data_IF_710794293175
#
_entry.id   IF_710794293175
#
_cell.length_a   1.000
_cell.length_b   1.000
_cell.length_c   1.000
_cell.angle_alpha   90.00
_cell.angle_beta   90.00
_cell.angle_gamma   90.00
#
_symmetry.space_group_name_H-M   'P 1'
#
loop_
_entity.id
_entity.type
_entity.pdbx_description
1 polymer ?
#
# COMPACT_ATOMS: atom_id res chain seq x y z
N UNK A 1 -2.83 -10.49 -6.37
CA UNK A 1 -3.46 -10.14 -5.53
C UNK A 1 -4.84 -9.29 -5.86
N UNK A 2 -5.69 -9.33 -5.12
CA UNK A 2 -6.99 -8.81 -5.57
C UNK A 2 -7.09 -7.46 -5.57
N UNK A 3 -8.39 -6.67 -6.10
CA UNK A 3 -8.53 -5.23 -5.73
C UNK A 3 -9.07 -4.70 -4.63
N UNK A 4 -9.86 -5.58 -3.94
CA UNK A 4 -9.81 -5.06 -2.75
C UNK A 4 -9.09 -5.37 -1.78
N UNK A 5 -8.15 -6.24 -2.49
CA UNK A 5 -6.81 -6.09 -0.84
C UNK A 5 -5.95 -5.17 -1.09
N UNK A 6 -6.16 -4.44 -2.57
CA UNK A 6 -4.76 -3.56 -3.23
C UNK A 6 -5.56 -2.26 -2.24
N UNK A 7 -7.07 -1.96 -2.47
CA UNK A 7 -7.84 -0.99 -1.84
C UNK A 7 -7.00 -0.80 -0.22
N UNK A 8 -7.67 -2.43 0.47
CA UNK A 8 -6.97 -2.25 1.61
C UNK A 8 -5.72 -1.82 2.01
N UNK A 9 -4.49 -2.18 1.17
CA UNK A 9 -2.95 -1.70 1.98
C UNK A 9 -3.44 0.10 1.31
N UNK A 10 -4.10 -0.02 0.20
CA UNK A 10 -4.04 1.55 0.04
C UNK A 10 -4.11 2.00 1.69
N UNK A 11 -5.53 2.19 1.67
CA UNK A 11 -6.02 2.58 3.76
C UNK A 11 -5.43 2.12 4.71
N UNK A 12 -4.69 0.96 4.83
CA UNK A 12 -4.30 0.89 5.50
C UNK A 12 -2.60 2.06 5.84
N UNK A 13 -2.07 2.01 4.23
CA UNK A 13 -0.74 2.99 4.45
C UNK A 13 -1.00 3.97 4.70
N UNK A 14 -2.28 4.93 4.20
CA UNK A 14 -2.61 6.31 4.49
C UNK A 14 -3.43 6.51 6.09
N UNK A 15 -3.64 5.70 6.58
CA UNK A 15 -4.76 6.20 7.64
C UNK A 15 -3.61 5.67 8.86
N UNK A 16 -2.54 4.78 8.75
CA UNK A 16 -2.28 4.25 9.90
C UNK A 16 -0.35 4.62 9.79
N UNK A 17 0.32 4.95 8.59
CA UNK A 17 1.50 4.76 8.62
C UNK A 17 2.10 6.29 8.12
N UNK A 18 3.40 6.51 8.57
CA UNK A 18 4.21 8.20 7.98
C UNK A 18 4.79 7.46 7.30
N UNK A 19 5.24 6.54 6.52
CA UNK A 19 6.40 6.12 5.87
C UNK A 19 6.24 4.94 4.97
N UNK A 20 6.54 4.44 4.25
CA UNK A 20 6.64 2.95 3.04
C UNK A 20 7.99 2.71 4.16
N UNK A 21 8.90 2.75 4.83
CA UNK A 21 9.91 1.67 5.75
C UNK A 21 8.76 1.46 6.88
N UNK A 22 8.20 2.24 7.44
CA UNK A 22 7.87 1.98 8.42
C UNK A 22 6.15 0.47 8.23
N UNK A 23 5.80 0.78 7.28
CA UNK A 23 4.77 0.30 6.52
C UNK A 23 5.09 -1.19 6.34
N UNK A 24 7.27 -1.43 6.08
CA UNK A 24 7.83 -2.16 5.39
C UNK A 24 7.98 -3.38 7.07
N UNK A 25 8.44 -2.86 7.30
CA UNK A 25 9.02 -2.90 8.65
C UNK A 25 7.89 -3.48 9.58
N UNK A 26 6.73 -2.75 9.65
CA UNK A 26 5.87 -3.52 10.34
C UNK A 26 4.83 -5.28 9.69
N UNK A 27 5.02 -4.91 8.44
CA UNK A 27 4.58 -6.09 7.82
C UNK A 27 5.21 -6.78 7.46
N UNK A 28 6.66 -6.71 7.74
CA UNK A 28 7.59 -7.76 7.61
C UNK A 28 8.17 -8.03 5.96
N UNK A 29 8.47 -7.07 5.40
CA UNK A 29 8.20 -7.02 3.97
C UNK A 29 9.73 -6.05 3.44
N UNK A 30 10.31 -6.62 2.24
CA UNK A 30 11.05 -5.61 2.34
C UNK A 30 11.01 -4.37 1.83
N UNK A 31 11.77 -2.92 1.87
CA UNK A 31 11.56 -1.78 1.37
C UNK A 31 10.85 -1.67 0.25
N UNK A 32 11.82 -2.36 -0.95
CA UNK A 32 11.62 -2.44 -2.38
C UNK A 32 10.36 -3.21 -2.53
N UNK A 33 10.22 -4.57 -2.12
CA UNK A 33 8.71 -4.97 -2.95
C UNK A 33 7.66 -3.86 -2.26
N UNK A 34 7.52 -3.19 -0.91
CA UNK A 34 6.65 -2.27 -0.11
C UNK A 34 6.73 -1.17 -1.00
N UNK A 35 7.54 -0.42 -1.65
CA UNK A 35 7.47 0.54 -2.89
C UNK A 35 6.26 0.03 -3.86
N UNK A 36 6.80 -0.92 -4.58
CA UNK A 36 6.03 -1.15 -6.01
C UNK A 36 4.02 -1.87 -5.34
N UNK A 37 4.35 -2.36 -3.75
CA UNK A 37 3.01 -2.93 -3.31
C UNK A 37 2.12 -1.34 -3.03
N UNK A 38 2.68 -0.65 -2.48
CA UNK A 38 2.11 0.70 -2.26
C UNK A 38 1.91 1.73 -4.07
N UNK A 39 3.07 1.63 -4.57
CA UNK A 39 2.74 2.49 -6.04
C UNK A 39 0.99 1.44 -7.04
N UNK A 40 1.34 0.22 -6.21
CA UNK A 40 0.06 -0.49 -7.40
C UNK A 40 -1.21 0.00 -6.26
N UNK A 41 -1.51 0.20 -5.58
CA UNK A 41 -2.57 -0.02 -4.50
C UNK A 41 -3.04 1.69 -4.37
N UNK A 42 -2.14 2.52 -4.57
CA UNK A 42 -1.99 3.76 -4.83
C UNK A 42 -3.22 4.18 -6.57
N UNK A 43 -2.75 3.19 -7.24
CA UNK A 43 -3.06 3.72 -8.78
C UNK A 43 -4.55 2.71 -8.97
N UNK A 44 -4.34 1.54 -7.99
CA UNK A 44 -6.28 1.22 -8.29
C UNK A 44 -6.90 2.05 -7.81
N UNK A 45 -6.74 2.82 -6.45
CA UNK A 45 -7.18 3.24 -5.51
C UNK A 45 -7.64 4.44 -6.47
N UNK A 46 -6.83 4.98 -7.17
CA UNK A 46 -7.20 6.26 -7.57
C UNK A 46 -7.82 5.88 -9.09
N UNK A 47 -7.94 4.82 -9.89
CA UNK A 47 -8.68 4.39 -10.41
C UNK A 47 -10.19 4.23 -10.41
N UNK A 48 -10.25 3.67 -8.98
CA UNK A 48 -11.72 3.53 -8.68
C UNK A 48 -12.46 4.62 -8.38
N UNK A 49 -11.91 5.67 -7.08
CA UNK A 49 -12.02 6.19 -6.71
C UNK A 49 -11.56 7.89 -6.72
N UNK A 50 -11.05 8.07 -7.62
CA UNK A 50 -10.56 9.49 -7.80
C UNK A 50 -10.02 10.12 -9.16
#
# INVERSE_FOLDING_TARGET
MSVYKLIEVYLDYRNNYLSVQGYADKNELSVEFTEVLIDEATRTYKSIYG
#
